data_IF_112609532743
#
_entry.id   IF_112609532743
#
_cell.length_a   1.000
_cell.length_b   1.000
_cell.length_c   1.000
_cell.angle_alpha   90.00
_cell.angle_beta   90.00
_cell.angle_gamma   90.00
#
_symmetry.space_group_name_H-M   'P 1'
#
loop_
_entity.id
_entity.type
_entity.pdbx_description
1 polymer ?
#
# COMPACT_ATOMS: atom_id res chain seq x y z
N UNK A 1 -15.21 1.84 -2.87
CA UNK A 1 -14.39 3.48 -2.44
C UNK A 1 -12.61 2.39 -1.72
N UNK A 2 -13.35 1.13 -1.03
CA UNK A 2 -11.91 0.75 -0.53
C UNK A 2 -11.25 0.39 -1.89
N UNK A 3 -11.79 -0.42 -2.90
CA UNK A 3 -10.81 -0.47 -3.98
C UNK A 3 -10.01 0.54 -4.34
N UNK A 4 -10.51 1.42 -4.85
CA UNK A 4 -9.71 3.12 -5.15
C UNK A 4 -9.02 3.49 -4.40
N UNK A 5 -9.33 2.89 -2.92
CA UNK A 5 -8.45 3.52 -1.78
C UNK A 5 -7.36 2.71 -1.92
N UNK A 6 -7.41 1.38 -1.99
CA UNK A 6 -6.11 0.51 -2.26
C UNK A 6 -5.62 0.78 -3.58
N UNK A 7 -5.71 0.77 -4.65
CA UNK A 7 -5.29 0.95 -5.68
C UNK A 7 -3.96 2.22 -6.36
N UNK A 8 -4.70 3.20 -4.98
CA UNK A 8 -3.87 4.51 -4.96
C UNK A 8 -3.20 4.82 -4.04
N UNK A 9 -3.00 3.81 -3.08
CA UNK A 9 -2.85 3.69 -1.77
C UNK A 9 -3.24 4.74 -0.69
N UNK A 10 -4.61 5.55 -0.37
CA UNK A 10 -5.10 6.74 -0.09
C UNK A 10 -5.30 6.17 1.61
N UNK A 11 -5.18 6.75 2.21
CA UNK A 11 -5.95 7.17 3.53
C UNK A 11 -7.62 7.20 3.68
N UNK A 12 -7.81 7.09 4.58
CA UNK A 12 -9.34 7.09 4.28
C UNK A 12 -10.01 8.77 4.27
N UNK A 13 -9.03 9.89 5.50
CA UNK A 13 -9.09 10.86 5.54
C UNK A 13 -8.29 11.65 4.22
N UNK A 14 -7.75 11.00 3.46
CA UNK A 14 -7.25 11.75 2.37
C UNK A 14 -8.17 11.41 1.29
N UNK A 15 -9.35 10.51 1.17
CA UNK A 15 -9.93 10.42 -0.09
C UNK A 15 -11.06 11.26 0.64
N UNK A 16 -11.34 11.46 1.88
CA UNK A 16 -12.61 12.70 2.31
C UNK A 16 -12.17 14.20 1.56
N UNK A 17 -10.59 14.46 2.08
CA UNK A 17 -10.14 15.39 1.56
C UNK A 17 -10.33 15.88 0.46
N UNK A 18 -10.09 14.82 -1.06
CA UNK A 18 -10.58 14.60 -2.08
C UNK A 18 -11.65 14.88 -3.07
N UNK A 19 -12.50 14.23 -1.96
CA UNK A 19 -14.08 14.21 -2.13
C UNK A 19 -14.60 15.54 -1.52
N UNK A 20 -14.31 15.97 -0.91
CA UNK A 20 -14.87 17.47 -0.20
C UNK A 20 -15.93 16.56 1.26
N UNK A 21 -15.66 15.84 1.67
CA UNK A 21 -16.55 15.29 2.73
C UNK A 21 -15.73 14.93 4.06
N UNK A 22 -16.48 14.75 5.53
CA UNK A 22 -16.17 13.81 6.45
C UNK A 22 -15.17 12.48 6.04
N UNK A 23 -14.05 12.58 6.62
CA UNK A 23 -13.93 10.51 6.83
C UNK A 23 -14.46 9.71 7.74
N UNK A 24 -15.46 10.09 8.48
CA UNK A 24 -16.66 9.45 8.98
C UNK A 24 -17.65 8.97 7.75
N UNK A 25 -18.07 9.70 6.94
CA UNK A 25 -19.03 9.64 6.06
C UNK A 25 -18.26 8.36 4.78
N UNK A 26 -16.77 8.75 5.01
CA UNK A 26 -16.30 7.85 3.56
C UNK A 26 -16.46 6.33 4.78
N UNK A 27 -16.07 6.66 5.69
CA UNK A 27 -16.21 4.84 6.95
C UNK A 27 -17.23 4.40 6.73
N UNK A 28 -18.49 5.45 6.90
CA UNK A 28 -19.94 4.83 6.51
C UNK A 28 -20.10 4.36 5.60
N UNK A 29 -19.77 4.77 4.06
CA UNK A 29 -20.27 4.42 3.20
C UNK A 29 -19.52 2.90 3.03
N UNK A 30 -18.21 2.88 3.05
CA UNK A 30 -16.73 1.91 3.05
C UNK A 30 -17.47 0.41 3.95
N UNK A 31 -18.26 0.93 5.40
CA UNK A 31 -19.02 -0.08 6.25
C UNK A 31 -19.90 -0.48 5.34
N UNK A 32 -21.24 0.14 4.56
CA UNK A 32 -22.23 -0.42 3.79
C UNK A 32 -23.34 0.41 4.78
N UNK A 33 -23.40 1.32 5.86
CA UNK A 33 -23.98 1.76 6.84
C UNK A 33 -24.51 3.26 6.00
N UNK A 34 -24.50 3.37 4.74
CA UNK A 34 -24.86 4.63 4.69
C UNK A 34 -24.70 4.28 2.77
N UNK A 35 -25.02 5.35 1.68
CA UNK A 35 -25.32 5.28 0.52
C UNK A 35 -24.74 5.93 0.51
N UNK A 36 -23.86 6.25 -0.78
CA UNK A 36 -22.83 7.13 -1.73
C UNK A 36 -23.31 8.11 -2.02
N UNK A 37 -23.55 9.39 -1.61
CA UNK A 37 -24.04 10.37 -2.50
C UNK A 37 -23.85 10.92 -3.86
N UNK A 38 -24.91 10.67 -4.88
CA UNK A 38 -24.83 10.49 -6.15
C UNK A 38 -24.39 12.16 -6.25
N UNK A 39 -24.17 13.22 -5.73
CA UNK A 39 -23.62 14.43 -5.96
C UNK A 39 -22.04 14.01 -6.39
N UNK A 40 -21.28 13.40 -5.84
CA UNK A 40 -19.75 12.72 -5.24
C UNK A 40 -19.51 12.18 -6.35
N UNK A 41 -20.42 10.85 -7.17
CA UNK A 41 -20.05 10.53 -8.42
C UNK A 41 -19.20 10.94 -9.26
N UNK A 42 -19.74 11.53 -9.96
CA UNK A 42 -18.34 12.85 -10.89
C UNK A 42 -17.08 12.83 -10.54
N UNK A 43 -17.03 13.67 -9.40
CA UNK A 43 -15.51 13.23 -8.58
C UNK A 43 -15.04 12.29 -7.82
N UNK A 44 -15.77 11.33 -8.20
CA UNK A 44 -15.25 9.69 -7.74
C UNK A 44 -15.17 8.99 -9.49
N UNK A 45 -15.65 9.17 -10.48
CA UNK A 45 -15.48 8.52 -11.47
C UNK A 45 -14.42 8.65 -12.69
N UNK A 46 -13.68 9.22 -12.44
CA UNK A 46 -12.40 10.01 -12.77
C UNK A 46 -11.78 8.87 -12.54
N UNK A 47 -11.42 8.43 -10.57
CA UNK A 47 -10.80 7.25 -9.78
C UNK A 47 -11.21 5.99 -10.52
N UNK A 48 -12.71 5.87 -10.63
CA UNK A 48 -12.81 4.54 -10.83
C UNK A 48 -12.31 3.67 -12.24
N UNK A 49 -12.29 5.05 -13.08
CA UNK A 49 -11.93 4.77 -14.82
C UNK A 49 -10.42 3.92 -14.84
N UNK A 50 -9.77 4.17 -13.50
CA UNK A 50 -8.33 3.55 -13.49
C UNK A 50 -7.85 3.02 -13.05
N UNK A 51 -9.24 2.24 -12.26
CA UNK A 51 -9.36 0.31 -11.58
C UNK A 51 -8.88 -0.63 -12.73
N UNK A 52 -8.21 -1.31 -12.28
CA UNK A 52 -8.02 -2.46 -13.12
C UNK A 52 -9.58 -3.36 -13.11
N UNK A 53 -10.08 -3.61 -14.20
CA UNK A 53 -10.80 -4.95 -13.58
C UNK A 53 -10.58 -5.81 -12.74
N UNK A 54 -10.72 -6.25 -11.52
CA UNK A 54 -10.05 -7.00 -10.87
C UNK A 54 -9.92 -8.85 -11.44
N UNK A 55 -8.88 -9.28 -11.52
CA UNK A 55 -8.45 -10.44 -11.47
C UNK A 55 -9.08 -11.40 -10.16
N UNK A 56 -9.89 -12.83 -10.23
CA UNK A 56 -10.05 -13.71 -9.10
C UNK A 56 -8.96 -13.71 -8.42
N UNK A 57 -9.18 -14.19 -6.80
CA UNK A 57 -7.83 -14.05 -5.83
C UNK A 57 -7.26 -15.76 -6.50
N UNK A 58 -5.98 -15.51 -6.33
CA UNK A 58 -5.46 -16.84 -6.09
C UNK A 58 -5.27 -17.61 -4.61
N UNK A 59 -5.06 -18.84 -4.82
CA UNK A 59 -5.02 -19.54 -3.43
C UNK A 59 -3.46 -19.67 -2.67
N UNK A 60 -3.03 -19.42 -1.23
CA UNK A 60 -2.11 -19.70 -0.83
C UNK A 60 -1.64 -20.88 -0.86
N UNK A 61 -0.86 -21.69 -0.85
CA UNK A 61 -0.42 -22.91 -0.99
C UNK A 61 0.03 -23.08 1.05
N UNK A 62 -0.28 -23.84 1.72
CA UNK A 62 0.18 -24.57 3.20
C UNK A 62 1.48 -25.16 3.37
N UNK A 63 1.69 -24.88 4.40
CA UNK A 63 2.93 -25.12 5.10
C UNK A 63 2.79 -26.24 5.93
N UNK A 64 3.20 -27.97 6.18
CA UNK A 64 3.77 -28.71 6.79
C UNK A 64 4.45 -29.08 7.95
N UNK A 65 3.59 -29.21 8.72
CA UNK A 65 5.28 -29.40 10.04
C UNK A 65 5.66 -30.97 10.10
N UNK A 66 6.77 -31.16 10.48
CA UNK A 66 6.98 -32.73 11.35
C UNK A 66 7.49 -32.66 12.67
N UNK A 67 7.70 -34.00 13.23
CA UNK A 67 8.24 -33.90 14.74
C UNK A 67 9.68 -33.92 15.13
N UNK A 68 9.60 -33.54 16.31
CA UNK A 68 10.93 -33.67 17.04
C UNK A 68 11.76 -34.69 18.03
N UNK A 69 13.20 -35.27 18.06
CA UNK A 69 13.48 -36.30 19.12
C UNK A 69 14.22 -35.37 20.15
N UNK A 70 14.66 -36.44 21.33
CA UNK A 70 15.34 -35.72 22.54
C UNK A 70 16.65 -35.26 22.87
N UNK A 71 17.31 -35.04 23.55
CA UNK A 71 18.17 -34.42 23.72
C UNK A 71 19.76 -34.92 24.56
N UNK A 72 20.81 -34.43 23.26
CA UNK A 72 22.41 -35.29 23.99
C UNK A 72 23.01 -33.55 24.00
N UNK A 73 24.07 -33.73 23.73
CA UNK A 73 25.21 -32.31 24.14
C UNK A 73 25.18 -31.82 22.76
N UNK A 74 24.94 -32.38 21.91
CA UNK A 74 24.85 -31.89 20.64
C UNK A 74 23.64 -30.80 20.67
N UNK A 75 22.74 -30.86 21.25
CA UNK A 75 22.13 -30.18 21.49
C UNK A 75 22.18 -28.77 21.31
N UNK A 76 23.37 -28.39 22.16
CA UNK A 76 23.88 -27.06 22.49
C UNK A 76 24.57 -26.50 21.21
N UNK A 77 24.34 -26.72 20.52
CA UNK A 77 24.78 -26.47 19.06
C UNK A 77 23.75 -26.47 18.36
N UNK A 78 23.12 -27.50 18.36
CA UNK A 78 21.74 -27.39 17.33
C UNK A 78 20.77 -26.34 17.82
N UNK A 79 21.18 -25.91 19.28
CA UNK A 79 19.54 -25.14 19.94
C UNK A 79 20.53 -23.45 19.39
N UNK A 80 22.18 -23.16 19.63
CA UNK A 80 22.36 -22.12 19.13
C UNK A 80 22.10 -21.97 17.37
N UNK A 81 22.10 -22.87 16.71
CA UNK A 81 22.07 -23.00 15.47
C UNK A 81 20.43 -22.49 15.09
N UNK A 82 19.37 -23.23 15.84
CA UNK A 82 17.93 -22.88 15.72
C UNK A 82 17.52 -21.60 16.45
N UNK A 83 18.22 -20.77 17.44
CA UNK A 83 18.12 -19.75 17.58
C UNK A 83 18.36 -18.48 16.69
N UNK A 84 19.91 -19.39 16.16
CA UNK A 84 20.27 -18.01 14.97
C UNK A 84 19.39 -18.06 13.52
N UNK A 85 18.64 -19.10 13.64
CA UNK A 85 18.05 -19.28 12.12
C UNK A 85 16.69 -18.69 12.76
N UNK A 86 16.22 -18.59 13.71
CA UNK A 86 15.29 -18.00 14.30
C UNK A 86 15.36 -16.55 13.77
N UNK A 87 16.60 -16.05 14.80
CA UNK A 87 16.45 -14.67 14.41
C UNK A 87 16.75 -14.28 13.32
N UNK A 88 17.71 -15.00 11.90
CA UNK A 88 16.87 -14.76 10.81
C UNK A 88 16.38 -14.35 10.37
N UNK A 89 14.99 -15.23 10.37
CA UNK A 89 13.84 -15.21 9.91
C UNK A 89 13.10 -14.20 10.70
N UNK A 90 13.25 -13.92 11.73
CA UNK A 90 12.59 -12.41 12.07
C UNK A 90 13.11 -10.99 11.87
N UNK A 91 14.52 -11.25 11.43
CA UNK A 91 14.98 -9.90 10.85
C UNK A 91 14.65 -9.85 9.27
N UNK A 92 14.19 -11.33 8.64
CA UNK A 92 13.95 -10.81 7.39
C UNK A 92 12.13 -11.11 6.92
N UNK A 93 11.79 -11.14 8.46
CA UNK A 93 10.00 -10.36 8.01
C UNK A 93 9.70 -9.71 8.57
N UNK A 94 10.55 -8.37 9.25
CA UNK A 94 10.95 -6.92 9.69
C UNK A 94 11.60 -6.75 7.93
N UNK A 95 12.35 -6.37 7.34
CA UNK A 95 12.65 -5.85 6.16
C UNK A 95 11.93 -6.12 5.40
N UNK A 96 11.20 -7.31 5.18
CA UNK A 96 10.57 -7.58 4.12
C UNK A 96 8.78 -7.27 4.10
N UNK A 97 8.35 -6.30 5.37
CA UNK A 97 7.53 -5.95 5.55
C UNK A 97 7.68 -4.00 5.13
N UNK A 98 9.00 -3.72 5.15
CA UNK A 98 9.40 -2.39 5.42
C UNK A 98 9.88 -2.23 3.64
N UNK A 99 10.19 -3.46 2.82
CA UNK A 99 10.33 -3.74 1.17
C UNK A 99 9.22 -3.32 0.91
N UNK A 100 8.25 -4.14 1.42
CA UNK A 100 6.49 -4.21 0.48
C UNK A 100 5.65 -3.10 1.10
N UNK A 101 6.22 -2.13 1.80
CA UNK A 101 5.67 -0.94 2.04
C UNK A 101 6.59 0.34 1.17
N UNK A 102 7.94 0.40 0.86
CA UNK A 102 8.17 0.67 -0.16
C UNK A 102 7.91 0.46 -1.96
N UNK A 103 7.65 -0.50 -1.66
CA UNK A 103 7.29 -1.59 -3.52
C UNK A 103 5.61 -0.91 -3.31
N UNK A 104 5.29 -0.61 -2.23
CA UNK A 104 3.67 -0.31 -2.37
C UNK A 104 3.53 1.31 -2.65
N UNK A 105 4.40 2.14 -2.07
CA UNK A 105 3.94 3.44 -2.04
C UNK A 105 4.66 3.84 -3.63
N UNK A 106 5.47 3.13 -4.37
CA UNK A 106 6.37 3.06 -5.29
C UNK A 106 4.78 2.87 -6.49
N UNK A 107 4.19 1.94 -6.21
CA UNK A 107 3.14 1.32 -7.26
C UNK A 107 1.98 2.27 -7.33
N UNK A 108 1.80 2.70 -6.01
CA UNK A 108 0.71 4.20 -5.87
C UNK A 108 1.22 4.84 -6.77
N UNK A 109 2.55 5.57 -6.81
CA UNK A 109 2.80 6.98 -7.32
C UNK A 109 2.68 6.48 -8.55
N UNK A 110 3.37 5.35 -9.08
CA UNK A 110 3.38 5.23 -10.63
C UNK A 110 1.64 5.15 -10.92
N UNK A 111 0.80 4.52 -10.83
CA UNK A 111 -0.46 4.88 -10.68
C UNK A 111 -1.63 5.96 -10.80
N UNK A 112 -0.78 6.82 -9.16
CA UNK A 112 -0.97 8.50 -9.87
C UNK A 112 -0.42 9.38 -11.10
N UNK A 113 0.78 8.72 -11.56
CA UNK A 113 1.39 9.74 -12.39
C UNK A 113 0.68 9.14 -13.85
N UNK A 114 0.22 7.45 -13.93
CA UNK A 114 -0.60 7.42 -15.15
C UNK A 114 -1.82 8.29 -15.28
N UNK A 115 -2.75 8.20 -13.76
CA UNK A 115 -4.06 8.71 -13.74
C UNK A 115 -4.16 10.70 -13.91
N UNK A 116 -2.83 10.88 -13.75
CA UNK A 116 -2.91 12.40 -13.56
C UNK A 116 -3.18 13.57 -14.38
N UNK A 117 -2.56 13.56 -16.17
CA UNK A 117 -3.54 13.85 -17.39
C UNK A 117 -5.17 14.14 -17.22
N UNK A 118 -5.79 12.73 -17.27
CA UNK A 118 -7.08 12.73 -17.13
C UNK A 118 -7.88 13.27 -15.59
N UNK A 119 -7.18 13.42 -14.62
CA UNK A 119 -7.43 14.07 -13.24
C UNK A 119 -7.27 15.37 -13.70
N UNK A 120 -6.47 16.22 -13.94
CA UNK A 120 -6.21 17.18 -14.67
C UNK A 120 -7.14 17.89 -15.72
N UNK A 121 -7.60 17.03 -16.68
CA UNK A 121 -8.47 17.52 -17.88
C UNK A 121 -10.18 17.34 -17.01
N UNK A 122 -10.00 17.11 -15.91
CA UNK A 122 -11.49 16.64 -15.09
C UNK A 122 -11.59 17.82 -13.82
N UNK A 123 -12.72 18.87 -14.13
CA UNK A 123 -12.44 19.74 -13.06
C UNK A 123 -13.58 19.02 -12.46
N UNK A 124 -14.20 18.95 -11.21
CA UNK A 124 -15.16 18.73 -10.53
C UNK A 124 -16.25 19.51 -10.37
N UNK A 125 -17.50 19.90 -10.46
CA UNK A 125 -17.86 21.19 -10.53
C UNK A 125 -18.35 21.47 -9.11
N UNK A 126 -18.21 23.07 -8.66
CA UNK A 126 -18.47 24.07 -8.06
C UNK A 126 -19.10 23.23 -7.07
N UNK A 127 -19.43 23.02 -5.17
CA UNK A 127 -20.03 22.29 -4.33
C UNK A 127 -21.12 23.60 -4.61
N UNK A 128 -22.75 23.02 -4.07
CA UNK A 128 -23.73 23.78 -3.76
C UNK A 128 -23.42 25.01 -2.68
N UNK A 129 -23.47 26.47 -2.86
CA UNK A 129 -23.69 27.64 -2.45
C UNK A 129 -21.69 27.89 -2.53
N UNK A 130 -21.17 27.76 -3.03
CA UNK A 130 -19.86 27.93 -2.76
C UNK A 130 -19.30 29.22 -3.43
N UNK A 131 -18.71 30.45 -3.28
CA UNK A 131 -18.39 31.42 -4.15
C UNK A 131 -17.28 31.02 -5.14
N UNK A 132 -17.86 31.63 -6.22
CA UNK A 132 -16.12 31.40 -7.44
C UNK A 132 -15.02 31.36 -6.70
N UNK A 133 -14.58 32.30 -5.74
CA UNK A 133 -13.25 32.27 -5.29
C UNK A 133 -13.42 31.15 -4.40
N UNK A 134 -14.26 30.17 -3.42
CA UNK A 134 -13.99 29.16 -3.09
C UNK A 134 -13.61 28.00 -3.82
N UNK A 135 -14.58 28.17 -5.05
CA UNK A 135 -14.30 27.16 -6.06
C UNK A 135 -12.82 27.29 -6.84
N UNK A 136 -12.02 28.38 -7.08
CA UNK A 136 -10.80 28.41 -7.82
C UNK A 136 -9.52 28.38 -6.71
N UNK A 137 -9.75 28.12 -5.31
CA UNK A 137 -8.76 27.97 -4.19
C UNK A 137 -9.37 26.74 -3.88
N UNK A 138 -10.23 26.10 -4.13
CA UNK A 138 -10.19 24.24 -3.60
C UNK A 138 -9.38 23.87 -4.80
N UNK A 139 -9.73 23.62 -6.33
CA UNK A 139 -9.00 24.01 -7.24
C UNK A 139 -7.37 23.75 -7.38
N UNK A 140 -7.24 24.66 -6.93
CA UNK A 140 -5.68 25.31 -6.95
C UNK A 140 -5.00 24.24 -5.82
N UNK A 141 -5.39 23.95 -4.72
CA UNK A 141 -5.36 22.88 -3.70
C UNK A 141 -5.38 21.19 -4.16
N UNK A 142 -6.64 21.37 -4.92
CA UNK A 142 -6.82 20.06 -5.85
C UNK A 142 -5.34 19.67 -7.05
N UNK A 143 -4.77 20.93 -7.59
CA UNK A 143 -4.47 20.18 -8.69
C UNK A 143 -2.73 20.67 -7.84
N UNK A 144 -1.84 20.75 -6.88
CA UNK A 144 -1.13 20.76 -6.25
C UNK A 144 -0.93 19.27 -5.51
N UNK A 145 -2.40 19.32 -4.45
CA UNK A 145 -2.12 17.71 -4.17
C UNK A 145 -2.50 16.58 -5.07
N UNK A 146 -2.68 16.84 -6.59
CA UNK A 146 -2.63 15.65 -7.56
C UNK A 146 -0.76 15.70 -7.74
N UNK A 147 -0.36 16.91 -8.04
CA UNK A 147 1.04 17.26 -8.44
C UNK A 147 1.94 16.35 -7.39
N UNK A 148 1.55 16.22 -5.82
CA UNK A 148 2.78 15.88 -5.02
C UNK A 148 2.58 14.54 -5.36
N UNK A 149 1.16 13.76 -5.10
CA UNK A 149 0.75 12.30 -5.45
C UNK A 149 1.26 11.75 -6.27
N UNK A 150 1.05 12.43 -7.29
CA UNK A 150 2.15 11.61 -9.02
C UNK A 150 3.47 12.06 -8.76
N UNK A 151 4.40 12.85 -7.84
CA UNK A 151 5.90 12.57 -7.69
C UNK A 151 6.43 11.15 -8.02
N UNK A 152 7.36 11.24 -8.56
CA UNK A 152 7.99 9.34 -8.81
C UNK A 152 8.93 10.05 -7.52
N UNK A 153 8.92 8.62 -7.35
CA UNK A 153 9.60 7.95 -6.58
C UNK A 153 11.40 8.60 -6.51
N UNK A 154 11.75 9.01 -5.45
CA UNK A 154 13.37 9.60 -5.40
C UNK A 154 14.33 8.68 -5.37
N UNK A 155 15.20 8.62 -6.11
CA UNK A 155 16.21 7.55 -6.35
C UNK A 155 16.82 7.09 -5.14
N UNK A 156 17.09 7.35 -3.91
CA UNK A 156 17.46 7.31 -2.99
C UNK A 156 16.81 5.98 -2.66
N UNK A 157 15.23 6.20 -2.64
CA UNK A 157 14.06 4.86 -1.81
C UNK A 157 14.35 3.70 -3.11
N UNK A 158 14.62 3.84 -4.11
CA UNK A 158 15.20 3.10 -4.99
C UNK A 158 16.49 2.40 -4.90
N UNK A 159 17.30 2.94 -4.62
CA UNK A 159 18.53 2.41 -3.69
C UNK A 159 18.08 1.61 -2.62
N UNK A 160 17.38 2.71 -1.55
CA UNK A 160 16.89 1.35 -0.45
C UNK A 160 16.22 0.44 -0.39
N UNK A 161 15.24 0.11 -1.56
CA UNK A 161 14.56 -1.27 -2.13
C UNK A 161 15.66 -1.86 -2.09
N UNK A 162 16.52 -1.88 -3.16
CA UNK A 162 17.56 -2.17 -3.84
C UNK A 162 18.26 -3.37 -2.93
N UNK A 163 19.07 -2.34 -1.40
CA UNK A 163 19.44 -3.21 -0.93
C UNK A 163 18.63 -3.72 0.17
N UNK A 164 17.32 -3.53 0.52
CA UNK A 164 16.80 -4.52 1.64
C UNK A 164 16.54 -5.59 0.57
N UNK A 165 16.34 -5.87 -0.52
CA UNK A 165 16.32 -7.05 -1.38
C UNK A 165 17.63 -8.13 -1.34
N UNK A 166 18.63 -7.21 -1.30
CA UNK A 166 20.00 -7.71 -1.27
C UNK A 166 19.97 -8.76 0.10
N UNK A 167 19.44 -7.60 1.13
CA UNK A 167 19.91 -8.40 2.53
C UNK A 167 19.15 -9.24 3.10
N UNK A 168 17.57 -9.16 2.48
CA UNK A 168 16.61 -10.06 2.42
C UNK A 168 16.96 -11.49 1.78
N UNK A 169 17.69 -11.61 0.55
CA UNK A 169 18.59 -12.73 -0.44
C UNK A 169 20.04 -13.51 0.63
N UNK A 170 20.32 -12.75 1.37
CA UNK A 170 21.59 -13.00 2.34
C UNK A 170 21.43 -13.61 3.64
N UNK A 171 20.05 -13.04 4.24
CA UNK A 171 19.40 -13.47 5.43
C UNK A 171 18.10 -14.77 5.25
N UNK A 172 18.26 -15.07 3.93
CA UNK A 172 17.31 -16.10 3.24
C UNK A 172 18.55 -17.52 2.70
N UNK A 173 19.70 -16.96 2.60
CA UNK A 173 20.65 -17.42 2.29
C UNK A 173 21.25 -18.61 3.74
N UNK A 174 21.54 -17.83 4.76
CA UNK A 174 21.65 -17.66 5.60
C UNK A 174 21.47 -18.67 6.40
N UNK A 175 19.79 -18.36 6.48
CA UNK A 175 18.69 -19.37 7.21
C UNK A 175 18.71 -20.96 6.74
N UNK A 176 19.13 -20.71 5.59
CA UNK A 176 19.12 -22.21 4.49
C UNK A 176 20.45 -23.15 5.16
N UNK A 177 21.40 -22.00 4.91
CA UNK A 177 22.87 -22.96 5.44
C UNK A 177 22.67 -23.60 6.77
N UNK A 178 21.71 -22.26 7.60
CA UNK A 178 21.81 -23.64 9.33
C UNK A 178 20.87 -24.47 9.41
N UNK A 179 20.14 -24.98 8.11
CA UNK A 179 19.11 -26.27 8.12
C UNK A 179 18.01 -26.33 8.73
N UNK A 180 17.06 -27.21 8.51
CA UNK A 180 16.23 -27.65 9.30
C UNK A 180 16.30 -27.59 10.58
N UNK A 181 15.84 -27.78 11.41
CA UNK A 181 15.40 -28.10 12.83
C UNK A 181 14.95 -29.36 13.47
#
# INVERSE_FOLDING_TARGET
MAAVRAWFGLGQAELALYLGVSAALVQAVEAGRRRFPLALVPTLLPLTHHLPIAPAPAPDPALADAPAPAPDPALADAAALAFRRRQCLVQAQRLAAELASLEANGRAATHWAAALPALRATSPPPLPGSTPAEAAARETWRQDWLSRRARPRPPAEATRAALLRARLAGLATEAAALGPA
#
